data_IF_437509719966
#
_entry.id   IF_437509719966
#
_cell.length_a   1.000
_cell.length_b   1.000
_cell.length_c   1.000
_cell.angle_alpha   90.00
_cell.angle_beta   90.00
_cell.angle_gamma   90.00
#
_symmetry.space_group_name_H-M   'P 1'
#
loop_
_entity.id
_entity.type
_entity.pdbx_description
1 polymer ?
#
# COMPACT_ATOMS: atom_id res chain seq x y z
N UNK A 1 -15.71 29.36 48.62
CA UNK A 1 -15.93 29.42 47.44
C UNK A 1 -14.42 28.36 47.23
N UNK A 2 -15.57 27.11 45.98
CA UNK A 2 -14.85 26.33 45.68
C UNK A 2 -14.34 26.01 44.39
N UNK A 3 -13.14 25.55 44.60
CA UNK A 3 -12.39 25.56 43.20
C UNK A 3 -13.41 24.53 41.90
N UNK A 4 -13.64 25.41 40.88
CA UNK A 4 -14.36 24.69 39.80
C UNK A 4 -13.17 23.76 39.27
N UNK A 5 -12.43 22.37 39.15
CA UNK A 5 -11.83 21.92 38.49
C UNK A 5 -13.17 21.34 37.21
N UNK A 6 -11.59 22.42 36.19
CA UNK A 6 -12.56 22.11 34.83
C UNK A 6 -11.94 20.51 34.53
N UNK A 7 -13.35 19.74 34.68
CA UNK A 7 -13.06 18.66 34.01
C UNK A 7 -12.61 18.42 32.50
N UNK A 8 -11.24 18.12 32.89
CA UNK A 8 -11.10 16.93 31.29
C UNK A 8 -12.21 16.66 30.64
N UNK A 9 -12.56 17.30 29.29
CA UNK A 9 -13.27 16.42 28.45
C UNK A 9 -12.68 15.18 27.99
N UNK A 10 -12.29 14.22 28.66
CA UNK A 10 -12.14 13.01 28.23
C UNK A 10 -12.88 12.70 26.72
N UNK A 11 -12.26 12.78 25.45
CA UNK A 11 -13.10 11.91 24.05
C UNK A 11 -13.80 10.82 24.41
N UNK A 12 -14.99 10.92 24.71
CA UNK A 12 -15.81 9.70 25.27
C UNK A 12 -16.22 9.40 23.50
N UNK A 13 -15.32 8.70 22.85
CA UNK A 13 -15.65 7.87 22.20
C UNK A 13 -16.86 7.45 22.23
N UNK A 14 -17.97 8.07 21.81
CA UNK A 14 -20.04 7.63 22.53
C UNK A 14 -19.93 6.75 21.19
N UNK A 15 -19.43 5.93 20.69
CA UNK A 15 -19.38 4.84 19.48
C UNK A 15 -18.14 3.49 20.13
N UNK A 16 -18.75 2.89 21.04
CA UNK A 16 -18.57 1.56 20.91
C UNK A 16 -19.99 0.90 20.18
N UNK A 17 -20.34 1.47 19.19
CA UNK A 17 -20.64 0.63 18.24
C UNK A 17 -20.05 0.05 17.43
N UNK A 18 -20.14 -1.36 17.53
CA UNK A 18 -19.91 -2.55 16.88
C UNK A 18 -20.68 -2.45 15.88
N UNK A 19 -19.21 -1.98 15.03
CA UNK A 19 -19.58 -1.85 13.29
C UNK A 19 -19.90 -3.47 12.89
N UNK A 20 -21.41 -3.62 13.00
CA UNK A 20 -21.41 -4.85 12.36
C UNK A 20 -20.94 -4.96 10.89
N UNK A 21 -19.26 -5.71 10.84
CA UNK A 21 -18.36 -5.95 9.77
C UNK A 21 -19.31 -6.91 8.88
N UNK A 22 -20.70 -6.09 8.13
CA UNK A 22 -21.23 -7.12 7.29
C UNK A 22 -20.20 -7.42 6.12
N UNK A 23 -20.61 -8.07 5.08
CA UNK A 23 -20.08 -8.65 3.69
C UNK A 23 -20.28 -7.42 2.80
N UNK A 24 -21.27 -6.10 3.33
CA UNK A 24 -22.04 -5.88 2.25
C UNK A 24 -20.68 -4.34 2.36
N UNK A 25 -20.32 -4.11 3.48
CA UNK A 25 -19.60 -3.02 3.77
C UNK A 25 -18.01 -2.72 2.78
N UNK A 26 -17.81 -4.03 2.01
CA UNK A 26 -16.80 -4.12 0.84
C UNK A 26 -17.34 -4.12 -0.22
N UNK A 27 -18.75 -4.22 -0.13
CA UNK A 27 -19.33 -3.93 -1.53
C UNK A 27 -19.78 -2.75 -2.06
N UNK A 28 -18.18 -1.91 -2.56
CA UNK A 28 -19.15 -0.77 -3.44
C UNK A 28 -19.47 -1.57 -4.56
N UNK A 29 -20.47 -0.90 -5.36
CA UNK A 29 -21.11 -1.54 -6.81
C UNK A 29 -20.41 -1.34 -7.44
N UNK A 30 -19.41 -2.00 -8.11
CA UNK A 30 -18.63 -2.10 -9.04
C UNK A 30 -19.31 -2.68 -10.02
N UNK A 31 -19.97 -2.30 -11.07
CA UNK A 31 -20.10 -2.52 -12.43
C UNK A 31 -19.32 -3.74 -12.76
N UNK A 32 -19.45 -5.07 -12.84
CA UNK A 32 -18.77 -5.62 -13.68
C UNK A 32 -18.85 -5.27 -15.51
N UNK A 33 -18.09 -4.30 -15.95
CA UNK A 33 -18.14 -3.50 -17.25
C UNK A 33 -17.19 -5.18 -17.59
N UNK A 34 -17.25 -5.31 -18.49
CA UNK A 34 -16.12 -6.23 -19.28
C UNK A 34 -14.60 -5.79 -18.98
N UNK A 35 -14.58 -6.53 -18.14
CA UNK A 35 -12.51 -6.05 -17.91
C UNK A 35 -11.70 -6.86 -18.80
N UNK A 36 -11.16 -5.37 -19.13
CA UNK A 36 -10.80 -5.56 -20.88
C UNK A 36 -9.08 -5.97 -20.19
N UNK A 37 -9.05 -6.05 -18.70
CA UNK A 37 -7.57 -6.79 -18.33
C UNK A 37 -8.26 -8.22 -17.81
N UNK A 38 -9.01 -8.97 -17.73
CA UNK A 38 -9.50 -10.15 -17.22
C UNK A 38 -10.24 -10.59 -18.79
N UNK A 39 -10.44 -10.64 -19.58
CA UNK A 39 -10.89 -10.67 -21.06
C UNK A 39 -9.78 -11.12 -21.60
N UNK A 40 -9.25 -12.71 -21.78
CA UNK A 40 -7.97 -13.12 -22.32
C UNK A 40 -7.64 -12.35 -23.51
N UNK A 41 -5.95 -11.32 -23.13
CA UNK A 41 -5.30 -10.81 -24.17
C UNK A 41 -5.51 -11.69 -25.67
N UNK A 42 -5.80 -11.54 -26.81
CA UNK A 42 -5.78 -11.98 -27.91
C UNK A 42 -4.57 -12.68 -27.56
N UNK A 43 -4.07 -13.98 -27.70
CA UNK A 43 -3.11 -14.63 -28.83
C UNK A 43 -3.43 -15.91 -28.44
N UNK A 44 -4.18 -16.60 -28.41
CA UNK A 44 -4.79 -17.89 -28.89
C UNK A 44 -4.46 -19.10 -27.18
N UNK A 45 -4.39 -20.29 -27.54
CA UNK A 45 -4.55 -21.11 -25.90
C UNK A 45 -3.33 -21.18 -25.25
N UNK A 46 -2.18 -20.33 -25.47
CA UNK A 46 -0.92 -20.57 -24.59
C UNK A 46 -0.68 -18.76 -24.35
N UNK A 47 -1.62 -18.20 -24.39
CA UNK A 47 -1.33 -16.49 -24.28
C UNK A 47 -1.39 -16.14 -22.28
N UNK A 48 -0.15 -15.50 -22.06
CA UNK A 48 -0.21 -15.27 -20.67
C UNK A 48 -0.81 -13.45 -20.83
N UNK A 49 -1.93 -13.58 -19.48
CA UNK A 49 -3.30 -13.16 -19.23
C UNK A 49 -2.08 -11.80 -18.77
N UNK A 50 -3.18 -11.09 -19.62
CA UNK A 50 -2.83 -8.79 -19.48
C UNK A 50 -2.35 -8.63 -17.41
N UNK A 51 -3.30 -9.48 -17.17
CA UNK A 51 -3.46 -9.36 -15.57
C UNK A 51 -2.13 -9.74 -14.95
N UNK A 52 -1.60 -10.61 -15.71
CA UNK A 52 -0.39 -11.74 -14.75
C UNK A 52 0.91 -10.76 -15.75
N UNK A 53 1.13 -10.02 -16.80
CA UNK A 53 2.05 -9.33 -17.19
C UNK A 53 2.18 -8.05 -16.28
N UNK A 54 0.39 -7.53 -15.84
CA UNK A 54 0.58 -6.39 -15.20
C UNK A 54 1.40 -6.89 -13.72
N UNK A 55 1.01 -8.06 -13.09
CA UNK A 55 1.74 -8.50 -11.76
C UNK A 55 3.16 -8.40 -11.95
N UNK A 56 3.47 -8.86 -12.77
CA UNK A 56 4.91 -8.96 -12.89
C UNK A 56 5.63 -7.33 -13.03
N UNK A 57 4.94 -6.39 -13.63
CA UNK A 57 5.24 -4.58 -13.84
C UNK A 57 5.31 -4.54 -12.55
N UNK A 58 3.76 -4.68 -11.72
CA UNK A 58 3.79 -4.80 -10.12
C UNK A 58 5.06 -4.71 -9.08
N UNK A 59 4.64 -6.30 -9.15
CA UNK A 59 5.98 -6.54 -8.35
C UNK A 59 7.46 -6.07 -8.41
N UNK A 60 7.77 -5.62 -9.91
CA UNK A 60 9.28 -5.61 -10.21
C UNK A 60 9.15 -3.89 -9.90
N UNK A 61 8.40 -3.00 -10.19
CA UNK A 61 8.86 -1.38 -10.08
C UNK A 61 7.91 -1.26 -8.17
N UNK A 62 7.39 -1.88 -7.53
CA UNK A 62 7.52 -1.60 -6.32
C UNK A 62 8.47 -1.34 -4.97
N UNK A 63 8.24 -0.75 -4.39
CA UNK A 63 9.29 0.11 -3.71
C UNK A 63 10.57 0.60 -4.61
N UNK A 64 10.35 0.64 -5.41
CA UNK A 64 11.60 1.21 -6.54
C UNK A 64 10.73 2.46 -7.42
N UNK A 65 9.94 2.45 -7.33
CA UNK A 65 8.50 4.18 -7.82
C UNK A 65 7.37 4.15 -7.23
N UNK A 66 7.39 5.19 -6.97
CA UNK A 66 5.51 5.60 -6.87
C UNK A 66 4.65 4.78 -7.46
N UNK A 67 3.22 4.98 -6.67
CA UNK A 67 1.87 3.77 -7.12
C UNK A 67 1.57 4.39 -8.11
N UNK A 68 1.46 5.76 -8.42
CA UNK A 68 1.13 6.56 -9.62
C UNK A 68 2.06 6.28 -10.83
N UNK A 69 3.44 6.70 -10.66
CA UNK A 69 4.39 6.07 -11.77
C UNK A 69 4.14 4.60 -12.51
N UNK A 70 3.89 4.03 -11.38
CA UNK A 70 3.57 2.12 -11.63
C UNK A 70 2.25 2.07 -12.77
N UNK A 71 0.94 2.96 -12.00
CA UNK A 71 0.14 2.64 -12.56
C UNK A 71 0.31 3.48 -14.17
N UNK A 72 0.62 4.34 -14.17
CA UNK A 72 1.29 5.46 -15.17
C UNK A 72 1.67 4.19 -16.61
N UNK A 73 2.86 3.52 -15.86
CA UNK A 73 3.90 2.43 -17.00
C UNK A 73 2.93 1.45 -17.12
N UNK A 74 2.04 0.84 -16.61
CA UNK A 74 0.57 -0.25 -16.44
C UNK A 74 -0.26 0.40 -17.62
N UNK A 75 -0.67 2.05 -17.23
CA UNK A 75 -1.44 2.27 -18.75
C UNK A 75 -1.06 2.21 -20.21
N UNK A 76 0.48 2.86 -19.97
CA UNK A 76 1.18 3.02 -21.18
C UNK A 76 1.49 1.79 -21.93
N UNK A 77 1.95 0.57 -20.95
CA UNK A 77 1.91 -0.86 -21.19
C UNK A 77 0.82 -1.47 -22.28
N UNK A 78 -0.38 -1.14 -21.39
CA UNK A 78 -1.88 -1.70 -22.41
C UNK A 78 -2.00 -0.72 -23.64
N UNK A 79 -1.29 0.53 -23.59
CA UNK A 79 -1.81 1.24 -24.89
C UNK A 79 -1.13 0.99 -26.15
N UNK A 80 0.29 1.12 -25.55
CA UNK A 80 1.60 0.20 -26.70
C UNK A 80 1.20 -1.01 -27.09
N UNK A 81 0.95 -1.95 -26.50
CA UNK A 81 1.30 -3.48 -26.41
C UNK A 81 -0.02 -4.26 -27.09
N UNK A 82 -1.17 -3.54 -26.42
CA UNK A 82 -2.51 -4.67 -26.96
C UNK A 82 -3.44 -3.41 -27.79
N UNK A 83 -4.00 -1.76 -26.92
CA UNK A 83 -4.74 -1.62 -27.32
C UNK A 83 -4.39 -1.26 -28.79
N UNK A 84 -3.47 -0.40 -28.99
CA UNK A 84 -2.85 -0.16 -30.83
C UNK A 84 -2.48 -0.99 -31.38
N UNK A 85 -1.96 -2.07 -31.38
CA UNK A 85 -2.07 -3.38 -32.16
C UNK A 85 -3.17 -3.74 -32.68
N UNK A 86 -3.89 -4.47 -31.50
CA UNK A 86 -5.39 -4.73 -31.49
C UNK A 86 -6.61 -3.55 -32.96
N UNK A 87 -6.39 -2.55 -32.50
CA UNK A 87 -6.92 -1.48 -33.36
C UNK A 87 -6.42 -1.42 -34.91
N UNK A 88 -5.49 -1.37 -34.87
CA UNK A 88 -4.53 -1.59 -36.55
C UNK A 88 -4.54 -2.96 -37.19
N UNK A 89 -5.27 -4.15 -36.58
CA UNK A 89 -5.54 -5.27 -36.81
C UNK A 89 -7.24 -5.75 -37.41
N UNK A 90 -7.65 -5.15 -36.20
CA UNK A 90 -9.03 -5.06 -36.89
C UNK A 90 -9.49 -3.98 -36.05
N UNK A 91 -9.62 -2.87 -36.98
CA UNK A 91 -10.38 -1.73 -36.83
C UNK A 91 -11.54 -1.40 -36.28
N UNK A 92 -12.36 -2.57 -36.72
CA UNK A 92 -13.91 -2.41 -36.23
C UNK A 92 -13.83 -2.62 -34.74
N UNK A 93 -12.84 -3.50 -34.22
CA UNK A 93 -12.53 -4.28 -32.63
C UNK A 93 -12.54 -3.21 -31.98
N UNK A 94 -14.03 -2.36 -30.93
CA UNK A 94 -13.72 -1.00 -29.89
C UNK A 94 -13.00 -1.51 -28.68
N UNK A 95 -11.46 -1.34 -28.88
CA UNK A 95 -10.62 -1.75 -27.35
C UNK A 95 -11.14 -0.16 -26.60
N UNK A 96 -10.76 0.00 -25.81
CA UNK A 96 -11.24 0.77 -24.52
C UNK A 96 -10.14 1.94 -24.09
N UNK A 97 -10.06 2.92 -24.20
CA UNK A 97 -8.97 3.90 -23.45
C UNK A 97 -8.89 4.24 -22.63
N UNK A 98 -7.67 3.47 -21.70
CA UNK A 98 -7.84 3.15 -20.23
C UNK A 98 -6.21 4.04 -19.62
N UNK A 99 -6.38 4.81 -18.48
CA UNK A 99 -5.80 5.70 -18.08
C UNK A 99 -5.85 5.32 -16.71
N UNK A 100 -4.41 5.81 -16.00
CA UNK A 100 -3.21 5.39 -14.90
C UNK A 100 -4.66 5.32 -13.82
N UNK A 101 -5.74 6.05 -13.66
CA UNK A 101 -6.43 6.07 -13.20
C UNK A 101 -7.23 4.81 -12.77
N UNK A 102 -7.35 4.02 -14.14
CA UNK A 102 -8.62 2.70 -14.02
C UNK A 102 -7.78 2.01 -13.31
N UNK A 103 -6.18 1.99 -14.02
CA UNK A 103 -5.55 0.77 -14.01
C UNK A 103 -5.63 0.81 -12.22
N UNK A 104 -5.31 1.93 -11.35
CA UNK A 104 -5.30 2.16 -10.13
C UNK A 104 -6.51 1.51 -9.48
N UNK A 105 -7.48 1.91 -9.27
CA UNK A 105 -8.69 1.19 -9.14
C UNK A 105 -9.21 -0.26 -9.83
N UNK A 106 -9.09 -0.95 -10.95
CA UNK A 106 -9.28 -1.81 -11.42
C UNK A 106 -8.17 -2.90 -10.93
N UNK A 107 -7.31 -2.82 -11.45
CA UNK A 107 -5.82 -3.47 -10.82
C UNK A 107 -6.12 -3.68 -9.41
N UNK A 108 -5.91 -3.35 -8.18
CA UNK A 108 -5.91 -3.13 -7.43
C UNK A 108 -7.59 -3.92 -6.36
N UNK A 109 -8.09 -4.37 -7.62
CA UNK A 109 -9.52 -5.00 -7.39
C UNK A 109 -9.23 -6.59 -7.69
N UNK A 110 -8.18 -6.86 -8.50
CA UNK A 110 -7.72 -8.01 -9.08
C UNK A 110 -6.41 -8.83 -8.02
N UNK A 111 -5.16 -7.79 -8.20
CA UNK A 111 -4.40 -8.25 -7.58
C UNK A 111 -3.67 -7.16 -6.17
N UNK A 112 -3.72 -7.74 -4.86
CA UNK A 112 -3.52 -7.33 -3.57
C UNK A 112 -2.08 -7.61 -3.39
N UNK A 113 -1.11 -6.52 -3.68
CA UNK A 113 0.52 -6.60 -3.37
C UNK A 113 0.35 -6.06 -2.03
N UNK A 114 1.04 -7.73 -1.59
CA UNK A 114 1.55 -7.26 0.15
C UNK A 114 2.48 -6.11 0.36
N UNK A 115 3.75 -6.43 -0.40
CA UNK A 115 4.26 -5.13 -0.49
C UNK A 115 3.88 -3.45 -0.45
N UNK A 116 2.88 -3.40 -1.35
CA UNK A 116 1.83 -1.99 -1.39
C UNK A 116 1.31 -2.05 -0.27
N UNK A 117 0.30 -3.11 0.15
CA UNK A 117 -0.24 -3.28 1.70
C UNK A 117 0.33 -2.47 3.00
N UNK A 118 1.35 -3.50 3.16
CA UNK A 118 3.01 -2.62 3.92
C UNK A 118 3.01 -1.73 4.06
N UNK A 119 3.38 -0.80 3.11
CA UNK A 119 3.78 0.39 2.65
C UNK A 119 2.62 1.25 2.66
N UNK A 120 1.52 0.74 2.39
CA UNK A 120 0.17 2.30 3.39
C UNK A 120 -0.18 1.72 4.48
N UNK A 121 -0.09 0.96 5.34
CA UNK A 121 0.29 0.56 6.42
C UNK A 121 1.33 1.33 7.46
N UNK A 122 2.05 1.42 6.95
CA UNK A 122 3.56 1.76 7.37
C UNK A 122 3.06 3.59 7.35
N UNK A 123 2.67 4.41 6.19
CA UNK A 123 2.19 5.17 5.79
C UNK A 123 1.31 5.56 7.06
N UNK A 124 0.39 4.78 7.09
CA UNK A 124 -1.25 5.22 7.99
C UNK A 124 -0.52 5.36 9.35
N UNK A 125 0.76 4.45 10.03
CA UNK A 125 1.54 4.81 11.52
C UNK A 125 1.71 5.96 11.20
N UNK A 126 2.70 6.15 10.29
CA UNK A 126 3.67 7.76 10.43
C UNK A 126 2.30 8.99 10.51
N UNK A 127 1.11 8.91 9.68
CA UNK A 127 0.32 10.08 9.41
C UNK A 127 0.03 9.84 11.52
N UNK A 128 -0.95 9.14 11.47
CA UNK A 128 -0.96 8.95 13.02
C UNK A 128 0.22 9.38 14.47
N UNK A 129 1.33 8.94 14.19
CA UNK A 129 2.69 9.53 14.53
C UNK A 129 2.51 11.15 14.58
N UNK A 130 2.68 11.85 13.24
CA UNK A 130 2.38 12.95 12.61
C UNK A 130 1.28 14.02 13.60
N UNK A 131 0.41 12.77 13.60
CA UNK A 131 -1.18 13.63 14.70
C UNK A 131 -0.67 13.87 15.72
N UNK A 132 -0.62 12.92 16.59
CA UNK A 132 -0.27 13.09 17.87
C UNK A 132 0.63 13.93 18.42
N UNK A 133 2.04 13.98 17.59
CA UNK A 133 3.18 14.97 17.67
C UNK A 133 2.56 15.85 17.72
N UNK A 134 1.73 16.98 16.70
CA UNK A 134 1.03 18.06 15.99
C UNK A 134 -0.05 18.49 17.79
N UNK A 135 -0.87 17.37 17.87
CA UNK A 135 -2.13 17.82 18.74
C UNK A 135 -1.88 17.55 20.01
N UNK A 136 -1.07 16.60 20.70
CA UNK A 136 -1.25 16.55 22.02
C UNK A 136 -0.03 16.06 22.93
N UNK A 137 1.34 15.53 22.40
CA UNK A 137 2.64 15.11 23.34
C UNK A 137 2.96 16.15 24.09
N UNK A 138 2.70 17.54 23.74
CA UNK A 138 3.18 18.37 24.63
C UNK A 138 2.28 18.98 24.39
N UNK A 139 1.78 19.64 25.93
CA UNK A 139 0.22 20.73 26.11
C UNK A 139 1.59 22.02 27.14
N UNK A 140 0.94 23.17 26.45
CA UNK A 140 1.73 24.21 27.00
C UNK A 140 0.18 25.16 27.73
N UNK A 141 0.36 25.12 29.18
CA UNK A 141 -0.37 25.79 30.20
C UNK A 141 -0.43 27.69 29.44
N UNK A 142 -1.71 27.61 28.87
CA UNK A 142 -1.95 28.79 29.16
C UNK A 142 -2.02 30.53 29.19
N UNK A 143 -1.51 29.65 30.78
CA UNK A 143 -2.04 30.99 32.24
C UNK A 143 -0.56 31.13 32.19
N UNK A 144 0.69 30.23 32.37
CA UNK A 144 2.08 29.88 33.15
C UNK A 144 2.65 29.42 32.31
N UNK A 145 2.59 29.27 30.96
CA UNK A 145 3.96 28.38 29.71
C UNK A 145 3.89 27.08 29.94
N UNK A 146 3.70 26.44 31.15
CA UNK A 146 4.36 24.71 31.67
C UNK A 146 3.67 23.96 30.98
N UNK A 147 4.70 23.31 30.31
CA UNK A 147 4.68 22.38 29.30
C UNK A 147 4.49 20.94 30.41
N UNK A 148 3.09 20.41 29.88
CA UNK A 148 2.74 18.87 30.38
C UNK A 148 2.67 18.05 29.11
N UNK A 149 3.44 17.25 29.35
CA UNK A 149 3.23 15.60 29.05
C UNK A 149 1.96 15.04 29.31
N UNK A 150 1.40 14.83 27.42
CA UNK A 150 0.20 14.26 27.80
C UNK A 150 0.15 12.75 27.82
N UNK A 151 0.41 11.95 29.07
CA UNK A 151 0.81 10.65 29.21
C UNK A 151 0.19 9.37 28.62
N UNK A 152 -1.74 9.94 28.36
CA UNK A 152 -2.19 9.04 27.46
C UNK A 152 -1.80 9.29 25.57
N UNK A 153 -1.47 9.81 25.17
CA UNK A 153 -0.73 10.05 23.33
C UNK A 153 0.16 9.64 23.53
N UNK A 154 1.51 9.66 24.86
CA UNK A 154 2.53 9.30 24.82
C UNK A 154 2.31 7.65 24.70
N UNK A 155 1.49 6.94 25.46
CA UNK A 155 1.08 5.60 25.30
C UNK A 155 0.84 4.78 24.30
N UNK A 156 0.09 5.60 23.48
CA UNK A 156 -0.97 5.37 22.02
C UNK A 156 0.98 5.54 21.25
N UNK A 157 1.87 6.55 21.14
CA UNK A 157 2.56 7.29 20.30
C UNK A 157 4.03 5.82 20.60
N UNK A 158 3.94 5.13 21.98
CA UNK A 158 5.11 4.29 21.73
C UNK A 158 4.29 2.60 21.23
N UNK A 159 3.14 2.80 21.24
CA UNK A 159 1.94 1.62 20.76
C UNK A 159 2.53 1.45 19.67
N UNK A 160 2.09 2.90 18.21
CA UNK A 160 2.25 3.03 16.80
C UNK A 160 3.97 2.92 16.87
N UNK A 161 4.79 3.13 17.68
CA UNK A 161 6.54 3.21 17.48
C UNK A 161 6.91 1.81 17.05
N UNK A 162 6.66 0.97 18.18
CA UNK A 162 6.69 -0.58 18.52
C UNK A 162 6.13 -1.37 17.08
N UNK A 163 4.41 -1.03 16.80
CA UNK A 163 4.15 -1.69 15.68
C UNK A 163 4.53 -1.34 14.13
N UNK A 164 4.82 -0.14 14.54
CA UNK A 164 5.79 0.38 12.96
C UNK A 164 7.26 -0.24 12.86
N UNK A 165 8.34 -0.40 13.77
CA UNK A 165 9.52 -1.19 13.85
C UNK A 165 8.85 -2.31 13.26
N UNK A 166 7.97 -3.09 14.28
CA UNK A 166 7.74 -4.37 13.81
C UNK A 166 7.14 -4.37 12.10
N UNK A 167 6.33 -3.86 11.50
CA UNK A 167 5.96 -3.86 9.81
C UNK A 167 7.66 -3.48 9.19
N UNK A 168 8.17 -2.47 9.63
CA UNK A 168 9.37 -2.84 8.93
C UNK A 168 10.40 -3.82 8.76
N UNK A 169 11.12 -4.15 10.19
CA UNK A 169 10.94 -5.63 9.98
C UNK A 169 10.87 -6.77 9.61
N UNK A 170 9.28 -6.99 9.25
CA UNK A 170 8.72 -7.59 8.43
C UNK A 170 9.02 -7.45 7.11
N UNK A 171 9.29 -6.05 6.39
CA UNK A 171 9.28 -5.88 5.45
C UNK A 171 10.04 -6.26 4.72
N UNK A 172 11.44 -5.73 5.62
CA UNK A 172 12.84 -5.79 5.64
C UNK A 172 13.23 -7.49 5.32
N UNK A 173 12.48 -8.57 6.08
CA UNK A 173 12.99 -9.73 6.13
C UNK A 173 12.78 -10.33 5.18
N UNK A 174 11.11 -9.91 5.05
CA UNK A 174 10.51 -10.86 3.45
C UNK A 174 10.33 -10.43 1.93
N UNK A 175 11.26 -8.79 1.92
CA UNK A 175 10.80 -8.17 0.51
C UNK A 175 12.31 -7.61 0.38
N UNK A 176 13.17 -7.75 1.15
CA UNK A 176 14.92 -7.59 0.89
C UNK A 176 15.85 -8.35 1.05
N UNK A 177 15.59 -8.97 1.50
CA UNK A 177 16.23 -10.45 2.12
C UNK A 177 17.07 -11.14 0.75
N UNK A 178 15.80 -11.55 -0.25
CA UNK A 178 16.24 -12.56 -1.06
C UNK A 178 17.62 -11.38 -1.98
N UNK A 179 17.84 -10.49 -2.29
CA UNK A 179 18.68 -9.69 -3.03
C UNK A 179 20.29 -10.03 -2.94
N UNK A 180 20.33 -10.30 -1.72
CA UNK A 180 22.07 -10.30 -1.43
C UNK A 180 22.18 -11.75 -1.90
N UNK A 181 21.90 -12.75 -2.12
CA UNK A 181 22.03 -14.48 -2.56
C UNK A 181 22.68 -14.52 -4.22
N UNK A 182 23.14 -13.74 -4.76
CA UNK A 182 23.51 -13.45 -6.27
C UNK A 182 24.85 -13.36 -6.16
N UNK A 183 25.62 -13.35 -5.24
CA UNK A 183 27.32 -13.39 -5.14
C UNK A 183 27.34 -14.57 -4.68
N UNK A 184 28.43 -14.58 -6.38
CA UNK A 184 28.88 -16.43 -5.63
C UNK A 184 30.03 -16.52 -4.89
N UNK A 185 29.83 -16.99 -3.46
CA UNK A 185 31.03 -16.88 -2.84
C UNK A 185 31.56 -18.03 -3.26
N UNK A 186 32.72 -18.64 -4.37
CA UNK A 186 33.74 -18.97 -4.83
C UNK A 186 34.98 -18.91 -3.43
N UNK A 187 34.55 -20.14 -2.81
CA UNK A 187 35.42 -20.89 -2.00
C UNK A 187 36.96 -20.73 -2.21
N UNK A 188 37.97 -20.55 -2.35
CA UNK A 188 39.21 -21.04 -2.82
C UNK A 188 39.37 -22.40 -2.25
N UNK A 189 39.38 -23.48 -3.04
CA UNK A 189 39.48 -24.76 -3.02
C UNK A 189 41.13 -25.13 -2.49
N UNK A 190 41.19 -25.03 -1.07
CA UNK A 190 41.84 -25.89 -0.80
C UNK A 190 42.59 -26.75 -1.18
N UNK A 191 44.04 -26.89 -1.54
CA UNK A 191 44.70 -27.55 -2.24
C UNK A 191 44.91 -28.81 -1.12
N UNK A 192 44.47 -29.97 -0.73
CA UNK A 192 44.58 -30.96 -0.20
C UNK A 192 46.19 -31.84 -0.72
N UNK A 193 47.61 -31.03 0.06
CA UNK A 193 48.52 -32.12 -0.22
C UNK A 193 48.64 -33.45 0.47
N UNK A 194 48.91 -34.13 -0.52
CA UNK A 194 49.72 -35.86 -0.15
C UNK A 194 51.10 -35.70 -1.22
#
# INVERSE_FOLDING_TARGET
MEYNDEAYQELNFESDRCIQINENIFQEPFEISDCVLCTKSNLGDNGTSLIDELRKLDNDLIGKASDAAIFQVMAKYYQETIRAPSQRHSPDQQMPYLMASDFQKHFLFHDMNPKRMLKQDIQFLNDAQEFLKKNGIVTENATNGAKKINMGYMKQWNCLSKTKLDLIRYYTSQFLSENNNTGSVSKPQEFSSF
#
